data_IF_447301449832
#
_entry.id   IF_447301449832
#
_cell.length_a   1.000
_cell.length_b   1.000
_cell.length_c   1.000
_cell.angle_alpha   90.00
_cell.angle_beta   90.00
_cell.angle_gamma   90.00
#
_symmetry.space_group_name_H-M   'P 1'
#
loop_
_entity.id
_entity.type
_entity.pdbx_description
1 polymer ?
#
# COMPACT_ATOMS: atom_id res chain seq x y z
N UNK A 1 -26.90 -0.71 0.21
CA UNK A 1 -26.61 -1.62 -0.98
C UNK A 1 -25.67 -0.96 -1.98
N UNK A 2 -26.39 0.13 -2.75
CA UNK A 2 -26.03 0.94 -3.74
C UNK A 2 -24.51 1.61 -3.12
N UNK A 3 -24.87 2.22 -1.69
CA UNK A 3 -23.93 3.04 -1.51
C UNK A 3 -22.25 2.08 -1.00
N UNK A 4 -22.52 0.98 -0.77
CA UNK A 4 -21.80 0.13 -0.16
C UNK A 4 -20.97 -0.31 -1.45
N UNK A 5 -21.50 -0.80 -2.69
CA UNK A 5 -20.72 -0.98 -3.93
C UNK A 5 -19.85 0.38 -4.24
N UNK A 6 -20.72 0.93 -4.55
CA UNK A 6 -20.01 2.40 -4.53
C UNK A 6 -18.90 2.57 -3.96
N UNK A 7 -18.74 2.33 -2.66
CA UNK A 7 -17.34 2.30 -1.90
C UNK A 7 -16.48 1.59 -2.01
N UNK A 8 -17.01 0.45 -2.15
CA UNK A 8 -16.07 -0.93 -2.57
C UNK A 8 -15.23 -0.71 -3.79
N UNK A 9 -16.14 0.08 -4.84
CA UNK A 9 -15.20 0.87 -6.32
C UNK A 9 -14.55 1.87 -5.84
N UNK A 10 -14.70 2.69 -4.96
CA UNK A 10 -13.86 3.60 -4.74
C UNK A 10 -12.51 3.02 -4.00
N UNK A 11 -12.63 2.03 -3.38
CA UNK A 11 -11.47 1.51 -2.95
C UNK A 11 -10.87 0.41 -3.81
N UNK A 12 -11.83 -0.13 -4.64
CA UNK A 12 -11.13 -0.87 -5.57
C UNK A 12 -10.26 0.33 -6.67
N UNK A 13 -10.35 1.36 -6.85
CA UNK A 13 -9.27 2.48 -7.40
C UNK A 13 -8.19 3.22 -7.01
N UNK A 14 -8.56 3.06 -5.62
CA UNK A 14 -6.98 3.02 -4.51
C UNK A 14 -6.14 2.17 -4.90
N UNK A 15 -7.10 0.69 -4.47
CA UNK A 15 -5.80 -0.52 -4.52
C UNK A 15 -5.40 -0.11 -6.25
N UNK A 16 -5.95 -0.45 -7.30
CA UNK A 16 -5.44 0.03 -8.48
C UNK A 16 -3.90 0.87 -8.73
N UNK A 17 -4.11 1.91 -8.19
CA UNK A 17 -3.25 3.06 -7.87
C UNK A 17 -2.03 2.70 -6.86
N UNK A 18 -2.34 1.88 -5.90
CA UNK A 18 -1.54 1.61 -4.96
C UNK A 18 -0.42 0.67 -5.59
N UNK A 19 -1.54 -0.52 -6.47
CA UNK A 19 -0.59 -2.11 -7.51
C UNK A 19 0.39 -0.69 -8.10
N UNK A 20 -0.19 0.13 -8.86
CA UNK A 20 1.37 0.44 -10.13
C UNK A 20 1.97 1.50 -8.94
N UNK A 21 2.22 1.66 -7.71
CA UNK A 21 3.35 2.39 -7.26
C UNK A 21 4.06 0.87 -6.74
N UNK A 22 3.44 -0.03 -6.21
CA UNK A 22 4.07 -1.20 -5.85
C UNK A 22 4.85 -2.12 -7.11
N UNK A 23 4.24 -1.37 -8.26
CA UNK A 23 4.98 -2.24 -9.58
C UNK A 23 6.00 -1.80 -9.79
N UNK A 24 6.11 -0.55 -9.93
CA UNK A 24 7.10 0.82 -10.21
C UNK A 24 8.20 0.52 -9.56
N UNK A 25 7.80 0.30 -8.65
CA UNK A 25 8.77 0.47 -6.79
C UNK A 25 9.87 -1.12 -6.88
N UNK A 26 9.23 -2.11 -7.26
CA UNK A 26 9.86 -3.38 -7.08
C UNK A 26 10.20 -4.13 -8.53
N UNK A 27 9.82 -3.19 -9.78
CA UNK A 27 10.56 -3.30 -10.91
C UNK A 27 11.87 -2.83 -10.83
N UNK A 28 12.33 -1.85 -10.15
CA UNK A 28 13.25 -0.66 -10.01
C UNK A 28 14.30 -2.08 -8.81
N UNK A 29 13.59 -1.91 -7.66
CA UNK A 29 14.24 -3.20 -6.95
C UNK A 29 14.84 -4.40 -7.51
N UNK A 30 14.31 -5.14 -8.37
CA UNK A 30 14.91 -5.73 -9.16
C UNK A 30 16.26 -5.44 -9.94
N UNK A 31 16.30 -4.25 -10.44
CA UNK A 31 17.27 -3.96 -11.47
C UNK A 31 18.13 -3.25 -10.63
N UNK A 32 18.41 -3.31 -9.12
CA UNK A 32 18.68 -3.08 -8.31
C UNK A 32 20.12 -3.89 -8.14
N UNK A 33 19.67 -5.34 -8.47
CA UNK A 33 20.99 -6.65 -8.41
C UNK A 33 22.00 -6.61 -9.96
N UNK A 34 21.24 -5.37 -10.53
CA UNK A 34 22.58 -5.51 -12.04
C UNK A 34 23.55 -3.43 -11.11
N UNK A 35 24.95 -4.14 -11.14
CA UNK A 35 25.56 -2.85 -10.88
C UNK A 35 25.71 -2.34 -11.73
N UNK A 36 24.56 -1.43 -12.15
CA UNK A 36 24.49 -0.34 -13.20
C UNK A 36 24.42 1.38 -12.10
N UNK A 37 25.88 1.89 -12.33
CA UNK A 37 25.37 3.45 -11.85
C UNK A 37 24.51 3.90 -12.33
N UNK A 38 23.51 4.88 -11.47
CA UNK A 38 22.27 5.66 -12.04
C UNK A 38 21.23 5.23 -11.93
N UNK A 39 20.74 3.64 -11.79
CA UNK A 39 19.17 3.48 -12.16
C UNK A 39 18.59 3.63 -10.83
N UNK A 40 19.98 3.62 -9.40
CA UNK A 40 19.31 4.16 -8.26
C UNK A 40 18.83 5.63 -8.56
N UNK A 41 19.09 6.14 -8.98
CA UNK A 41 18.74 7.76 -8.94
C UNK A 41 17.41 7.82 -9.49
N UNK A 42 17.05 7.22 -10.08
CA UNK A 42 15.35 6.58 -11.22
C UNK A 42 13.90 6.99 -10.54
N UNK A 43 14.63 6.47 -9.05
CA UNK A 43 13.59 5.65 -7.86
C UNK A 43 12.99 7.04 -7.33
N UNK A 44 11.85 7.54 -7.35
CA UNK A 44 11.27 8.75 -6.69
C UNK A 44 10.87 8.22 -5.33
N UNK A 45 11.44 8.38 -4.38
CA UNK A 45 11.09 7.35 -2.93
C UNK A 45 10.12 8.86 -2.63
N UNK A 46 10.14 9.65 -2.43
CA UNK A 46 9.64 10.71 -1.78
C UNK A 46 8.42 11.56 -2.59
N UNK A 47 7.83 10.77 -3.92
CA UNK A 47 7.06 11.17 -4.62
C UNK A 47 6.22 9.90 -4.33
N UNK A 48 7.00 8.28 -4.31
CA UNK A 48 5.59 7.01 -3.93
C UNK A 48 5.51 7.89 -2.40
N UNK A 49 6.34 7.43 -1.65
CA UNK A 49 5.96 8.55 -0.04
C UNK A 49 4.79 9.27 -0.28
N UNK A 50 4.80 10.26 -0.79
CA UNK A 50 3.65 11.32 -1.04
C UNK A 50 2.41 10.93 -2.07
N UNK A 51 2.51 10.04 -2.48
CA UNK A 51 1.40 9.69 -3.09
C UNK A 51 1.10 8.36 -2.61
N UNK A 52 1.67 7.51 -2.12
CA UNK A 52 0.97 6.62 -0.64
C UNK A 52 0.44 7.58 0.78
N UNK A 53 0.57 8.57 1.23
CA UNK A 53 0.22 9.15 2.10
C UNK A 53 -1.17 9.89 1.60
N UNK A 54 -1.53 10.16 0.50
CA UNK A 54 -2.31 10.64 -0.11
C UNK A 54 -3.64 9.64 -0.05
N UNK A 55 -3.41 8.52 -1.22
CA UNK A 55 -4.11 6.90 -1.04
C UNK A 55 -4.72 6.79 0.45
N UNK A 56 -3.58 6.51 1.19
CA UNK A 56 -3.97 6.11 2.69
C UNK A 56 -4.95 7.25 3.13
N UNK A 57 -4.98 8.67 3.32
CA UNK A 57 -5.95 9.43 3.84
C UNK A 57 -7.28 8.99 2.81
N UNK A 58 -7.29 9.02 1.66
CA UNK A 58 -8.49 8.71 0.99
C UNK A 58 -8.97 7.80 1.44
N UNK A 59 -8.18 6.42 1.30
CA UNK A 59 -9.08 5.30 1.93
C UNK A 59 -9.13 5.39 3.33
N UNK A 60 -9.14 6.11 4.13
CA UNK A 60 -9.48 6.24 5.56
C UNK A 60 -10.44 6.74 5.85
N UNK A 61 -10.90 7.85 4.85
CA UNK A 61 -12.17 8.37 4.11
C UNK A 61 -12.98 7.52 3.91
N UNK A 62 -12.97 6.69 3.16
CA UNK A 62 -13.84 6.02 2.60
C UNK A 62 -14.48 5.18 3.63
N UNK A 63 -13.07 4.50 4.54
CA UNK A 63 -13.53 3.58 5.64
C UNK A 63 -14.46 3.93 6.54
N UNK A 64 -14.13 5.09 6.98
CA UNK A 64 -14.63 5.71 7.68
C UNK A 64 -16.01 6.32 7.76
N UNK A 65 -16.70 6.10 6.44
CA UNK A 65 -17.98 6.40 5.96
C UNK A 65 -19.03 5.31 6.11
N UNK A 66 -18.15 3.99 6.30
CA UNK A 66 -18.98 2.70 6.21
C UNK A 66 -19.61 2.42 7.35
N UNK A 67 -20.50 2.29 7.41
CA UNK A 67 -22.12 1.55 8.50
C UNK A 67 -21.81 0.24 8.65
N UNK A 68 -21.16 -0.65 9.65
CA UNK A 68 -21.32 -1.32 9.71
C UNK A 68 -22.55 -2.42 10.26
N UNK A 69 -23.28 -2.06 9.24
CA UNK A 69 -24.52 -2.67 9.54
C UNK A 69 -24.92 -4.24 9.51
N UNK A 70 -24.41 -4.52 8.65
CA UNK A 70 -24.72 -6.39 7.84
C UNK A 70 -23.03 -6.94 7.21
N UNK A 71 -23.15 -8.05 6.97
CA UNK A 71 -21.92 -8.52 6.70
C UNK A 71 -20.54 -7.79 5.61
N UNK A 72 -21.91 -7.82 4.68
CA UNK A 72 -20.86 -6.91 3.75
C UNK A 72 -20.10 -5.39 4.15
N UNK A 73 -20.72 -4.87 4.95
CA UNK A 73 -20.69 -3.21 5.40
C UNK A 73 -19.16 -4.17 6.25
N UNK A 74 -19.18 -5.04 6.71
CA UNK A 74 -17.88 -5.49 7.97
C UNK A 74 -17.31 -5.90 7.10
N UNK A 75 -17.22 -6.88 5.91
CA UNK A 75 -16.24 -7.27 5.16
C UNK A 75 -15.39 -6.22 4.14
N UNK A 76 -15.80 -5.23 3.58
CA UNK A 76 -15.36 -3.77 3.13
C UNK A 76 -14.78 -3.59 4.16
N UNK A 77 -15.32 -2.76 5.67
CA UNK A 77 -14.22 -2.55 6.47
C UNK A 77 -13.06 -3.20 6.76
N UNK A 78 -12.96 -4.31 7.25
CA UNK A 78 -11.60 -5.92 7.42
C UNK A 78 -10.81 -5.09 6.25
N UNK A 79 -11.24 -5.15 4.79
CA UNK A 79 -10.70 -5.25 3.28
C UNK A 79 -10.20 -3.88 3.65
N UNK A 80 -10.42 -2.87 4.05
CA UNK A 80 -10.24 -1.64 3.71
C UNK A 80 -9.21 -1.29 4.49
N UNK A 81 -9.16 -1.90 6.02
CA UNK A 81 -8.22 -1.23 7.52
C UNK A 81 -7.00 -2.32 6.57
N UNK A 82 -6.99 -3.70 6.26
CA UNK A 82 -6.02 -4.50 6.03
C UNK A 82 -5.05 -3.71 4.50
N UNK A 83 -5.89 -3.14 4.09
CA UNK A 83 -5.17 -2.64 2.38
C UNK A 83 -4.77 -1.25 3.18
N UNK A 84 -5.62 -0.14 4.06
CA UNK A 84 -4.40 0.69 4.50
C UNK A 84 -3.26 0.58 5.37
N UNK A 85 -3.37 -0.56 6.07
CA UNK A 85 -2.39 -1.07 6.81
C UNK A 85 -1.17 -1.45 5.97
N UNK A 86 -1.57 -1.84 4.63
CA UNK A 86 -0.81 -2.52 3.64
C UNK A 86 0.06 -1.16 2.87
N UNK A 87 -0.63 -0.18 2.95
CA UNK A 87 -0.44 1.58 2.08
C UNK A 87 0.41 1.79 3.47
N UNK A 88 0.37 1.95 4.39
CA UNK A 88 1.00 2.70 5.47
C UNK A 88 2.43 1.67 5.43
N UNK A 89 2.58 0.67 5.76
CA UNK A 89 3.77 -0.14 5.98
C UNK A 89 4.93 0.36 4.41
N UNK A 90 4.15 0.25 3.86
CA UNK A 90 5.08 0.54 2.21
C UNK A 90 5.23 1.89 2.29
N UNK A 91 3.91 2.80 2.82
CA UNK A 91 4.77 4.41 2.57
C UNK A 91 6.07 5.00 3.59
N UNK A 92 5.80 4.07 4.68
CA UNK A 92 7.25 4.04 5.58
C UNK A 92 8.29 3.74 4.93
N UNK A 93 8.33 2.68 4.53
CA UNK A 93 9.57 2.28 4.06
C UNK A 93 9.97 3.13 2.82
N UNK A 94 9.02 3.56 1.76
CA UNK A 94 9.49 4.82 0.99
C UNK A 94 9.91 5.81 1.72
N UNK A 95 9.30 6.13 2.79
CA UNK A 95 10.08 7.20 3.90
C UNK A 95 11.10 7.11 4.21
N UNK A 96 11.53 6.06 4.64
CA UNK A 96 13.27 5.85 5.31
C UNK A 96 13.97 5.50 4.04
N UNK A 97 13.48 5.42 2.85
CA UNK A 97 14.30 5.21 1.74
C UNK A 97 14.94 5.91 0.96
N UNK A 98 13.72 7.72 1.63
CA UNK A 98 13.99 8.52 0.98
C UNK A 98 14.73 9.41 1.53
N UNK A 99 14.78 9.45 2.94
CA UNK A 99 15.78 9.64 4.14
C UNK A 99 17.04 9.52 3.49
N UNK A 100 16.94 7.74 3.78
CA UNK A 100 18.54 7.77 3.18
C UNK A 100 19.04 8.07 2.07
N UNK A 101 18.34 8.70 0.82
CA UNK A 101 18.98 8.97 -0.31
C UNK A 101 19.51 10.17 -0.27
N UNK A 102 18.68 11.06 0.47
CA UNK A 102 19.22 12.29 0.76
C UNK A 102 20.17 12.56 1.69
N UNK A 103 20.59 11.61 1.77
CA UNK A 103 22.36 11.42 2.96
C UNK A 103 22.05 11.75 4.22
N UNK A 104 20.79 11.97 4.81
CA UNK A 104 20.25 12.28 5.88
C UNK A 104 21.02 11.46 7.03
N UNK A 105 21.54 11.42 7.90
CA UNK A 105 21.62 10.28 9.39
C UNK A 105 20.54 9.45 9.37
N UNK A 106 20.22 8.39 9.29
CA UNK A 106 19.41 7.05 9.26
C UNK A 106 20.04 5.83 9.30
N UNK A 107 19.07 5.76 10.57
CA UNK A 107 19.32 4.18 10.73
C UNK A 107 18.80 3.33 10.17
N UNK A 108 18.32 3.37 9.07
CA UNK A 108 17.78 2.51 8.02
C UNK A 108 18.82 1.29 7.32
N UNK A 109 18.90 0.80 8.11
CA UNK A 109 19.85 -0.54 7.23
C UNK A 109 19.07 -1.93 6.84
N UNK A 110 20.27 -2.55 6.04
CA UNK A 110 19.47 -3.73 5.14
C UNK A 110 18.88 -4.66 6.25
N UNK A 111 18.74 -4.83 7.02
CA UNK A 111 17.81 -5.67 8.04
C UNK A 111 16.78 -5.07 8.77
N UNK A 112 16.91 -3.83 9.14
CA UNK A 112 15.56 -3.26 8.76
C UNK A 112 14.59 -3.16 7.84
N UNK A 113 15.34 -3.13 6.30
CA UNK A 113 14.25 -3.12 5.22
C UNK A 113 14.13 -4.23 5.01
N UNK A 114 14.61 -5.63 5.44
CA UNK A 114 14.48 -6.77 4.93
C UNK A 114 12.88 -7.36 6.19
N UNK A 115 12.45 -6.78 7.90
CA UNK A 115 11.80 -6.76 8.59
C UNK A 115 10.46 -6.54 7.86
N UNK A 116 10.88 -5.03 7.23
CA UNK A 116 10.03 -4.39 6.20
C UNK A 116 9.26 -5.01 5.46
N UNK A 117 10.16 -5.65 5.03
CA UNK A 117 9.43 -6.09 3.40
C UNK A 117 8.90 -7.64 4.03
N UNK A 118 9.03 -8.39 4.82
CA UNK A 118 8.33 -9.38 5.12
C UNK A 118 7.34 -8.71 5.78
N UNK A 119 7.19 -7.80 6.50
CA UNK A 119 5.85 -7.34 7.19
C UNK A 119 4.75 -6.95 6.02
N UNK A 120 5.39 -6.64 5.34
CA UNK A 120 4.76 -6.05 4.09
C UNK A 120 4.00 -7.18 3.05
N UNK A 121 4.88 -8.17 2.99
CA UNK A 121 4.25 -9.22 2.61
C UNK A 121 3.21 -9.88 2.96
N UNK A 122 3.74 -9.56 4.37
CA UNK A 122 2.63 -10.64 5.04
C UNK A 122 1.07 -9.89 5.14
N UNK A 123 1.01 -8.38 5.30
CA UNK A 123 0.04 -7.58 5.21
C UNK A 123 -0.61 -7.83 3.44
N UNK A 124 0.22 -7.83 2.67
CA UNK A 124 -0.45 -8.12 1.21
C UNK A 124 -0.91 -9.11 0.95
N UNK A 125 -0.49 -10.21 1.93
CA UNK A 125 -1.61 -11.85 1.76
C UNK A 125 -2.92 -11.06 2.36
N UNK A 126 -2.74 -10.66 3.52
CA UNK A 126 -4.00 -10.47 4.21
C UNK A 126 -4.78 -9.83 3.61
N UNK A 127 -4.76 -8.76 2.99
CA UNK A 127 -5.96 -8.07 2.33
C UNK A 127 -6.18 -8.55 0.94
N UNK A 128 -5.20 -9.31 0.47
CA UNK A 128 -5.80 -10.11 -1.20
C UNK A 128 -6.57 -11.36 -0.56
N UNK A 129 -6.67 -12.09 0.45
CA UNK A 129 -7.20 -12.97 1.46
C UNK A 129 -8.63 -12.01 1.46
N UNK A 130 -9.08 -10.89 2.55
CA UNK A 130 -10.00 -10.35 3.01
C UNK A 130 -10.80 -9.80 1.49
N UNK A 131 -9.99 -9.20 0.35
CA UNK A 131 -10.28 -9.27 -0.91
C UNK A 131 -11.40 -9.89 -1.40
N UNK A 132 -10.59 -11.42 -1.73
CA UNK A 132 -11.60 -12.17 -2.10
C UNK A 132 -13.12 -12.67 -1.45
N UNK A 133 -12.55 -12.37 -0.27
CA UNK A 133 -14.09 -12.61 1.03
C UNK A 133 -14.86 -11.19 0.34
N UNK A 134 -14.94 -10.10 0.61
CA UNK A 134 -15.54 -9.15 -0.16
C UNK A 134 -16.01 -9.51 -1.31
N UNK A 135 -15.10 -9.64 -2.45
CA UNK A 135 -15.87 -10.18 -3.69
C UNK A 135 -16.95 -11.14 -3.59
N UNK A 136 -17.62 -11.80 -2.60
CA UNK A 136 -18.30 -12.98 -2.47
C UNK A 136 -19.73 -12.01 -2.41
N UNK A 137 -19.31 -11.09 -1.71
CA UNK A 137 -20.49 -10.32 -1.73
C UNK A 137 -21.11 -9.04 -2.51
N UNK A 138 -20.06 -8.64 -3.91
CA UNK A 138 -20.12 -7.80 -4.91
C UNK A 138 -20.99 -8.58 -6.02
N UNK A 139 -21.07 -9.75 -6.21
CA UNK A 139 -21.24 -10.68 -7.49
C UNK A 139 -22.69 -10.49 -7.66
#
# INVERSE_FOLDING_TARGET
MDDLIRKSIEAHDILTQYIEIHNDFFKWSLRRMIPIRGLFQEIDFGKHFGSLSKLADELKYIISGVDAQNEFARALIEYGQALLQTINIFGDMCGSLYKKSQGEVSSYYKKQYRADLDAYNSSVKRYQSLGTRLNEYIR
#
